data_IF_786025136470
#
_entry.id   IF_786025136470
#
_cell.length_a   1.000
_cell.length_b   1.000
_cell.length_c   1.000
_cell.angle_alpha   90.00
_cell.angle_beta   90.00
_cell.angle_gamma   90.00
#
_symmetry.space_group_name_H-M   'P 1'
#
loop_
_entity.id
_entity.type
_entity.pdbx_description
1 polymer ?
#
# COMPACT_ATOMS: atom_id res chain seq x y z
N UNK A 1 6.21 14.33 -3.63
CA UNK A 1 4.96 13.82 -4.86
C UNK A 1 4.36 12.93 -3.93
N UNK A 2 3.13 12.45 -4.05
CA UNK A 2 2.11 11.53 -3.03
C UNK A 2 1.75 10.54 -4.92
N UNK A 3 2.35 9.20 -4.20
CA UNK A 3 2.03 8.22 -5.11
C UNK A 3 0.34 7.44 -4.66
N UNK A 4 -0.97 7.39 -5.49
CA UNK A 4 -1.86 6.74 -4.65
C UNK A 4 -1.59 5.15 -4.89
N UNK A 5 -2.14 4.42 -4.62
CA UNK A 5 -2.47 3.09 -4.32
C UNK A 5 -3.59 2.78 -4.83
N UNK A 6 -4.08 1.98 -5.40
CA UNK A 6 -5.24 1.49 -5.82
C UNK A 6 -5.82 -0.10 -6.07
N UNK A 7 -6.79 -0.40 -5.77
CA UNK A 7 -7.47 -1.74 -5.68
C UNK A 7 -7.47 -2.62 -7.46
N UNK A 8 -7.51 -3.77 -7.80
CA UNK A 8 -8.01 -4.10 -8.91
C UNK A 8 -9.09 -3.56 -9.80
N UNK A 9 -10.15 -2.77 -9.07
CA UNK A 9 -11.49 -2.01 -9.51
C UNK A 9 -10.86 -0.57 -10.33
N UNK A 10 -9.75 -0.39 -9.71
CA UNK A 10 -9.57 0.94 -9.99
C UNK A 10 -9.75 1.94 -8.91
N UNK A 11 -9.91 1.95 -7.87
CA UNK A 11 -10.03 2.59 -6.90
C UNK A 11 -9.06 2.65 -6.13
N UNK A 12 -9.23 4.38 -5.71
CA UNK A 12 -7.91 4.89 -4.70
C UNK A 12 -8.02 3.94 -3.77
N UNK A 13 -7.32 3.04 -2.62
CA UNK A 13 -7.28 2.85 -1.53
C UNK A 13 -6.39 3.47 -0.79
N UNK A 14 -5.39 4.24 -0.62
CA UNK A 14 -4.11 4.62 -0.10
C UNK A 14 -3.19 5.76 -0.94
N UNK A 15 -2.46 5.82 -0.19
CA UNK A 15 -1.13 6.54 -0.88
C UNK A 15 0.29 6.40 -0.43
N UNK A 16 1.35 6.98 -0.59
CA UNK A 16 2.37 7.01 -0.25
C UNK A 16 2.95 8.13 0.03
N UNK A 17 3.88 8.12 1.53
CA UNK A 17 4.55 9.60 1.47
C UNK A 17 5.64 8.73 2.36
N UNK A 18 6.75 9.22 1.15
CA UNK A 18 8.22 8.87 1.59
C UNK A 18 8.18 7.25 1.95
N UNK A 19 8.91 6.70 3.01
CA UNK A 19 8.62 5.50 3.40
C UNK A 19 7.27 4.62 3.59
N UNK A 20 6.47 5.71 3.97
CA UNK A 20 5.42 5.63 4.30
C UNK A 20 3.65 4.96 3.46
N UNK A 21 3.16 4.09 4.20
CA UNK A 21 1.77 3.70 3.27
C UNK A 21 0.36 4.11 4.32
N UNK A 22 -0.49 5.46 3.92
CA UNK A 22 -1.58 5.86 4.65
C UNK A 22 -2.47 5.68 3.85
N UNK A 23 -3.85 5.21 4.82
CA UNK A 23 -4.92 4.94 4.04
C UNK A 23 -5.15 6.51 3.17
N UNK A 24 -6.82 6.64 2.93
CA UNK A 24 -7.11 7.66 2.12
C UNK A 24 -7.23 8.84 2.90
N UNK A 25 -7.81 8.74 4.38
CA UNK A 25 -7.67 9.77 5.61
C UNK A 25 -6.49 9.76 6.35
N UNK A 26 -5.81 10.16 5.93
CA UNK A 26 -3.93 9.97 6.03
C UNK A 26 -3.31 9.38 7.56
N UNK A 27 -4.51 8.21 8.36
CA UNK A 27 -3.92 7.56 8.83
C UNK A 27 -2.74 6.86 8.36
N UNK A 28 -1.54 6.30 9.02
CA UNK A 28 -0.71 5.11 8.40
C UNK A 28 -1.00 3.65 8.58
N UNK A 29 -0.61 2.91 7.95
CA UNK A 29 -0.98 1.68 7.92
C UNK A 29 -0.11 0.66 7.23
N UNK A 30 0.64 1.09 7.27
CA UNK A 30 2.28 0.15 6.10
C UNK A 30 3.50 1.22 5.92
N UNK A 31 4.01 0.52 5.45
CA UNK A 31 5.65 0.71 5.28
C UNK A 31 6.61 0.52 4.00
N UNK A 32 6.96 1.12 3.12
CA UNK A 32 7.39 0.13 1.59
C UNK A 32 8.79 0.49 2.02
N UNK A 33 9.85 -1.04 1.80
CA UNK A 33 10.89 -1.53 2.01
C UNK A 33 11.48 -1.83 0.48
N UNK A 34 11.60 -0.96 -0.67
CA UNK A 34 12.31 -0.72 -2.14
C UNK A 34 10.55 -1.54 -2.75
N UNK A 35 10.29 -2.50 -3.01
CA UNK A 35 8.61 -2.76 -3.84
C UNK A 35 8.16 -3.11 -2.66
N UNK A 36 8.87 -4.14 -1.33
CA UNK A 36 8.29 -4.47 -0.44
C UNK A 36 7.01 -3.98 0.67
N UNK A 37 6.04 -4.39 0.50
CA UNK A 37 4.66 -4.07 0.95
C UNK A 37 5.00 -4.08 2.89
N UNK A 38 4.82 -4.00 3.97
CA UNK A 38 4.80 -4.28 5.12
C UNK A 38 3.66 -3.40 5.89
N UNK A 39 3.01 -4.18 7.13
CA UNK A 39 2.47 -3.63 7.96
C UNK A 39 2.97 -2.95 8.84
N UNK A 40 2.56 -1.89 9.45
CA UNK A 40 3.11 -0.98 10.30
C UNK A 40 4.02 -2.22 11.52
N UNK A 41 3.10 -3.51 11.73
CA UNK A 41 4.16 -3.97 13.01
C UNK A 41 4.86 -5.05 11.96
N UNK A 42 5.43 -4.57 10.89
CA UNK A 42 6.72 -4.95 10.24
C UNK A 42 5.88 -6.40 9.37
N UNK A 43 5.27 -7.10 9.27
CA UNK A 43 4.85 -7.79 8.53
C UNK A 43 4.34 -7.77 7.57
N UNK A 44 5.09 -9.14 6.51
CA UNK A 44 4.66 -8.95 4.71
C UNK A 44 3.39 -8.47 4.84
N UNK A 45 2.86 -7.99 3.58
CA UNK A 45 1.45 -7.96 2.70
C UNK A 45 1.74 -8.69 1.17
N UNK A 46 2.84 -7.96 0.47
CA UNK A 46 2.75 -7.83 -0.98
C UNK A 46 3.81 -7.05 -1.67
N UNK A 47 3.42 -7.25 -2.77
CA UNK A 47 4.77 -6.21 -3.79
C UNK A 47 3.81 -4.62 -4.11
N UNK A 48 4.34 -3.39 -4.01
CA UNK A 48 3.76 -2.91 -4.78
C UNK A 48 4.55 -2.54 -6.25
N UNK A 49 3.52 -2.82 -7.41
CA UNK A 49 3.74 -2.72 -8.43
C UNK A 49 2.59 -2.12 -9.67
N UNK A 50 3.23 -0.61 -10.25
CA UNK A 50 2.04 -0.47 -11.48
C UNK A 50 0.94 0.03 -10.35
N UNK A 51 0.97 1.14 -8.97
CA UNK A 51 0.27 1.37 -8.02
C UNK A 51 -0.84 0.49 -7.74
N UNK A 52 -0.76 -0.88 -7.23
CA UNK A 52 -1.12 -1.90 -7.30
C UNK A 52 -0.39 -2.62 -5.75
N UNK A 53 -0.96 -3.24 -5.16
CA UNK A 53 -0.42 -3.93 -3.82
C UNK A 53 -0.35 -5.74 -4.18
N UNK A 54 0.32 -6.25 -4.95
CA UNK A 54 -0.24 -7.54 -5.47
C UNK A 54 0.58 -8.59 -4.45
N UNK A 55 -0.06 -9.46 -4.54
CA UNK A 55 0.96 -10.99 -4.00
C UNK A 55 1.51 -11.54 -5.21
N UNK A 56 2.88 -11.07 -5.40
CA UNK A 56 4.02 -11.72 -6.26
C UNK A 56 4.89 -13.23 -5.63
N UNK A 57 4.15 -13.86 -4.42
CA UNK A 57 4.94 -14.81 -3.87
C UNK A 57 6.37 -14.86 -3.97
N UNK A 58 7.02 -13.69 -3.76
CA UNK A 58 8.57 -13.48 -4.12
C UNK A 58 9.05 -14.11 -2.70
N UNK A 59 8.04 -14.73 -1.99
CA UNK A 59 8.70 -15.08 -0.22
C UNK A 59 8.38 -14.67 0.34
N UNK A 60 8.59 -15.13 1.76
CA UNK A 60 8.17 -14.79 3.16
C UNK A 60 9.62 -13.89 3.45
N UNK A 61 9.71 -12.26 3.10
CA UNK A 61 10.83 -11.50 3.39
C UNK A 61 10.72 -11.23 4.57
N UNK A 62 9.93 -11.69 5.73
CA UNK A 62 9.78 -11.82 7.21
C UNK A 62 9.48 -10.82 7.81
N UNK A 63 9.98 -10.07 9.10
CA UNK A 63 9.22 -9.44 9.53
C UNK A 63 10.70 -8.30 9.59
N UNK A 64 10.01 -6.70 9.11
CA UNK A 64 11.05 -5.45 9.31
C UNK A 64 11.36 -4.92 10.24
N UNK A 65 10.08 -5.35 11.57
CA UNK A 65 10.01 -4.34 12.78
C UNK A 65 9.45 -3.00 12.59
N UNK A 66 9.47 -2.65 13.55
CA UNK A 66 8.28 -1.65 13.69
C UNK A 66 9.14 -0.11 13.16
N UNK A 67 8.45 0.34 11.97
CA UNK A 67 9.05 1.89 11.36
C UNK A 67 9.22 3.23 12.28
N UNK A 68 8.45 3.01 13.66
CA UNK A 68 8.42 4.02 14.13
C UNK A 68 6.83 4.75 13.41
N UNK A 69 5.59 5.38 14.60
CA UNK A 69 4.58 6.11 13.81
C UNK A 69 4.80 7.48 13.73
N UNK A 70 4.46 7.64 11.72
CA UNK A 70 4.56 8.99 10.93
C UNK A 70 3.79 9.80 11.04
N UNK A 71 2.40 8.86 12.07
CA UNK A 71 1.59 10.53 12.52
C UNK A 71 0.50 10.04 11.38
N UNK A 72 -0.63 11.23 11.30
CA UNK A 72 -1.54 11.52 9.93
C UNK A 72 -0.25 12.57 9.12
N UNK A 73 -0.82 11.75 7.71
CA UNK A 73 -0.28 12.70 6.64
C UNK A 73 -1.03 13.64 6.37
N UNK A 74 -2.79 13.83 6.52
CA UNK A 74 -3.80 14.70 5.69
C UNK A 74 -4.85 13.95 4.49
N UNK A 75 -5.49 14.53 4.13
CA UNK A 75 -5.88 13.94 2.70
C UNK A 75 -4.84 14.18 1.77
N UNK A 76 -4.85 13.18 0.84
CA UNK A 76 -3.97 13.46 -0.84
C UNK A 76 -4.59 14.29 -1.41
N UNK A 77 -6.29 14.57 -1.51
CA UNK A 77 -7.15 14.54 -2.60
C UNK A 77 -7.87 13.55 -3.47
N UNK A 78 -8.36 13.83 -3.91
CA UNK A 78 -9.53 12.71 -4.96
C UNK A 78 -8.71 12.39 -6.00
N UNK A 79 -7.91 11.04 -6.23
CA UNK A 79 -7.44 10.96 -7.96
C UNK A 79 -8.07 10.16 -8.91
N UNK A 80 -9.36 9.91 -8.63
CA UNK A 80 -10.82 9.45 -9.16
C UNK A 80 -10.29 8.22 -9.69
N UNK A 81 -10.97 7.65 -10.23
CA UNK A 81 -10.78 5.98 -10.86
C UNK A 81 -9.93 6.11 -11.88
N UNK A 82 -9.02 4.65 -12.15
CA UNK A 82 -8.33 4.73 -12.89
C UNK A 82 -8.64 3.58 -14.11
N UNK A 83 -9.55 2.84 -13.83
CA UNK A 83 -10.24 1.83 -14.40
C UNK A 83 -9.80 0.57 -13.56
N UNK A 84 -10.63 -0.57 -14.00
CA UNK A 84 -10.01 -1.80 -13.57
C UNK A 84 -8.76 -2.46 -14.32
N UNK A 85 -7.68 -3.08 -13.65
CA UNK A 85 -6.58 -3.70 -14.02
C UNK A 85 -6.24 -4.73 -13.41
N UNK A 86 -5.45 -5.63 -14.08
CA UNK A 86 -4.82 -6.97 -13.58
C UNK A 86 -3.81 -7.12 -14.40
N UNK A 87 -2.92 -7.33 -13.56
CA UNK A 87 -1.57 -7.47 -13.85
C UNK A 87 -0.57 -9.17 -13.24
N UNK A 88 -1.98 -10.07 -13.40
CA UNK A 88 -1.64 -11.74 -13.04
C UNK A 88 -1.40 -11.95 -11.92
N UNK A 89 -1.87 -11.11 -11.32
CA UNK A 89 -1.46 -11.19 -9.80
C UNK A 89 -2.45 -11.37 -8.26
N UNK A 90 -2.93 -12.13 -7.80
CA UNK A 90 -3.89 -11.86 -6.44
C UNK A 90 -3.86 -9.91 -5.85
N UNK A 91 -4.53 -9.14 -5.45
CA UNK A 91 -4.17 -7.85 -5.46
C UNK A 91 -5.10 -7.95 -3.58
N UNK A 92 -3.79 -7.65 -3.14
CA UNK A 92 -3.85 -8.23 -1.19
C UNK A 92 -3.89 -6.50 -0.74
N UNK A 93 -4.30 -5.61 -1.83
CA UNK A 93 -4.52 -3.91 -1.00
C UNK A 93 -5.44 -4.14 -0.27
N UNK A 94 -5.96 -4.42 0.36
CA UNK A 94 -7.15 -4.95 1.04
C UNK A 94 -6.92 -5.80 2.65
N UNK A 95 -5.91 -6.41 2.55
CA UNK A 95 -4.93 -6.93 3.81
C UNK A 95 -4.35 -5.83 4.76
N UNK A 96 -4.12 -4.66 3.74
CA UNK A 96 -3.22 -3.36 4.37
C UNK A 96 -4.61 -2.19 4.82
N UNK A 97 -5.56 -1.95 3.90
CA UNK A 97 -5.89 -1.21 4.06
C UNK A 97 -7.69 -1.26 5.12
N UNK A 98 -7.89 -2.81 4.73
CA UNK A 98 -8.84 -3.19 5.85
C UNK A 98 -10.24 -2.79 4.27
N UNK A 99 -11.47 -4.12 4.62
CA UNK A 99 -12.45 -4.37 3.56
C UNK A 99 -13.18 -3.20 3.96
#
# INVERSE_FOLDING_TARGET
MTDYIYNSRGNAVGYIRGKYIHAMNGKAVGQLNGTHVHKLSGQYVGELHEQMILNKRMGNLGNIGNPGNPGNAGNPGNPGNRGSRNYGFPDVSGVLFGS
#
